data_IF_643412255206
#
_entry.id   IF_643412255206
#
_cell.length_a   1.000
_cell.length_b   1.000
_cell.length_c   1.000
_cell.angle_alpha   90.00
_cell.angle_beta   90.00
_cell.angle_gamma   90.00
#
_symmetry.space_group_name_H-M   'P 1'
#
loop_
_entity.id
_entity.type
_entity.pdbx_description
1 polymer ?
#
# COMPACT_ATOMS: atom_id res chain seq x y z
N UNK A 1 9.72 -11.95 -5.10
CA UNK A 1 10.26 -13.36 -4.38
C UNK A 1 8.89 -13.94 -3.89
N UNK A 2 8.92 -15.43 -3.64
CA UNK A 2 8.20 -15.76 -3.16
C UNK A 2 7.47 -15.17 -2.01
N UNK A 3 6.18 -15.61 -1.41
CA UNK A 3 5.33 -14.87 -0.09
C UNK A 3 6.35 -14.95 1.21
N UNK A 4 6.79 -14.21 1.71
CA UNK A 4 7.62 -14.27 3.13
C UNK A 4 6.40 -14.36 4.14
N UNK A 5 6.37 -15.66 5.05
CA UNK A 5 5.32 -15.74 5.84
C UNK A 5 5.81 -14.57 7.49
N UNK A 6 7.18 -14.14 7.15
CA UNK A 6 7.54 -13.05 8.42
C UNK A 6 6.69 -11.72 8.45
N UNK A 7 5.66 -11.27 6.86
CA UNK A 7 5.70 -10.49 6.90
C UNK A 7 4.37 -10.06 7.35
N UNK A 8 3.39 -10.86 7.85
CA UNK A 8 2.86 -10.59 9.01
C UNK A 8 2.95 -9.43 10.35
N UNK A 9 4.32 -10.13 10.75
CA UNK A 9 4.74 -10.12 11.88
C UNK A 9 5.67 -8.68 11.99
N UNK A 10 6.40 -8.49 10.72
CA UNK A 10 7.15 -6.88 10.42
C UNK A 10 6.12 -5.91 10.33
N UNK A 11 5.12 -6.02 9.64
CA UNK A 11 4.33 -5.47 9.82
C UNK A 11 3.42 -4.87 11.47
N UNK A 12 3.68 -5.70 12.02
CA UNK A 12 2.83 -5.55 13.48
C UNK A 12 3.69 -5.41 14.47
N UNK A 13 5.38 -4.80 14.24
CA UNK A 13 5.71 -4.54 14.85
C UNK A 13 6.43 -2.86 14.25
N UNK A 14 5.99 -2.50 12.89
CA UNK A 14 6.27 -1.38 12.41
C UNK A 14 4.91 -0.92 13.18
N UNK A 15 3.66 -1.28 12.77
CA UNK A 15 2.38 -0.96 13.08
C UNK A 15 2.24 -0.05 14.80
N UNK A 16 3.44 -1.13 15.90
CA UNK A 16 3.04 -0.45 17.29
C UNK A 16 4.08 0.85 17.24
N UNK A 17 4.82 0.81 16.17
CA UNK A 17 5.95 1.79 16.30
C UNK A 17 5.29 3.36 15.78
N UNK A 18 3.90 2.97 14.49
CA UNK A 18 3.54 3.93 14.08
C UNK A 18 2.55 4.69 15.00
N UNK A 19 2.01 3.50 15.85
CA UNK A 19 0.77 4.14 16.53
C UNK A 19 0.98 5.16 17.26
N UNK A 20 2.58 4.89 17.89
CA UNK A 20 3.06 5.27 19.08
C UNK A 20 3.63 6.91 18.55
N UNK A 21 3.74 6.95 17.75
CA UNK A 21 4.50 8.27 16.94
C UNK A 21 3.22 9.39 15.98
N UNK A 22 2.12 8.27 15.87
CA UNK A 22 1.38 9.21 14.90
C UNK A 22 -0.32 9.54 16.12
N UNK A 23 -0.03 8.78 17.02
CA UNK A 23 -1.21 8.90 18.24
C UNK A 23 -1.80 10.31 17.98
N UNK A 24 -1.39 11.61 17.93
CA UNK A 24 -2.29 12.61 17.97
C UNK A 24 -2.83 12.70 16.64
N UNK A 25 -2.69 11.90 15.15
CA UNK A 25 -3.21 12.16 14.64
C UNK A 25 -4.18 11.17 13.47
N UNK A 26 -4.29 9.70 14.56
CA UNK A 26 -4.64 8.71 14.18
C UNK A 26 -6.33 9.06 14.41
N UNK A 27 -6.98 8.52 13.30
CA UNK A 27 -8.13 8.38 13.18
C UNK A 27 -8.39 6.95 12.11
N UNK A 28 -9.24 6.02 12.44
CA UNK A 28 -9.78 4.52 11.39
C UNK A 28 -8.36 3.67 11.64
N UNK A 29 -7.24 3.70 12.14
CA UNK A 29 -6.37 2.50 12.52
C UNK A 29 -5.31 2.43 11.49
N UNK A 30 -4.29 1.57 11.49
CA UNK A 30 -3.17 1.34 10.80
C UNK A 30 -3.21 0.07 10.04
N UNK A 31 -3.51 0.03 8.72
CA UNK A 31 -3.54 -1.23 7.68
C UNK A 31 -2.42 -1.52 7.41
N UNK A 32 -2.15 -3.24 7.06
CA UNK A 32 -1.25 -3.43 5.71
C UNK A 32 -1.95 -3.76 4.70
N UNK A 33 -1.49 -2.92 3.92
CA UNK A 33 -2.10 -3.16 2.25
C UNK A 33 -1.02 -3.48 1.44
N UNK A 34 -1.35 -3.43 0.19
CA UNK A 34 -0.45 -4.05 -1.05
C UNK A 34 -0.11 -5.38 -1.17
N UNK A 35 1.14 -5.78 -1.71
CA UNK A 35 0.81 -7.13 -2.28
C UNK A 35 1.17 -8.06 -0.98
N UNK A 36 2.07 -7.66 -0.04
CA UNK A 36 3.18 -8.51 0.97
C UNK A 36 1.89 -8.87 1.91
N UNK A 37 0.25 -7.66 1.97
CA UNK A 37 -0.81 -8.20 2.77
C UNK A 37 -1.55 -9.20 2.59
N UNK A 38 -1.31 -9.72 1.68
CA UNK A 38 -2.28 -11.12 1.02
C UNK A 38 -1.43 -12.18 0.98
N UNK A 39 -1.92 -13.13 1.39
CA UNK A 39 -1.57 -14.95 2.39
C UNK A 39 -1.11 -15.44 1.02
N UNK A 40 0.28 -16.10 0.81
CA UNK A 40 0.06 -17.04 0.00
C UNK A 40 1.51 -16.09 -1.53
N UNK A 41 0.71 -14.49 -1.41
CA UNK A 41 1.32 -14.16 -2.89
C UNK A 41 2.46 -13.71 -2.70
N UNK A 42 3.37 -13.70 -4.18
CA UNK A 42 4.86 -13.27 -4.15
C UNK A 42 4.95 -11.51 -4.32
N UNK A 43 5.66 -11.54 -3.84
CA UNK A 43 5.85 -9.86 -3.91
C UNK A 43 7.33 -9.22 -3.76
N UNK A 44 7.18 -7.95 -3.71
CA UNK A 44 8.74 -7.33 -3.36
C UNK A 44 8.78 -7.27 -1.80
N UNK A 45 9.83 -7.32 -0.84
CA UNK A 45 9.75 -7.15 0.17
C UNK A 45 9.55 -5.78 0.83
N UNK A 46 8.37 -5.23 0.38
CA UNK A 46 8.08 -4.04 0.87
C UNK A 46 6.58 -4.14 1.44
N UNK A 47 6.75 -3.32 3.09
CA UNK A 47 5.53 -3.51 4.18
C UNK A 47 4.57 -1.82 3.34
N UNK A 48 3.80 -2.33 2.94
CA UNK A 48 2.77 -1.28 2.58
C UNK A 48 1.53 -0.83 3.61
N UNK A 49 1.76 0.20 4.48
CA UNK A 49 0.42 0.81 5.37
C UNK A 49 -0.06 1.67 5.11
N UNK A 50 -1.29 1.90 5.38
CA UNK A 50 -1.82 3.04 5.35
C UNK A 50 -3.21 3.55 6.90
N UNK A 51 -2.30 4.50 7.33
CA UNK A 51 -2.91 4.66 8.59
C UNK A 51 -3.96 5.97 8.26
N UNK A 52 -4.89 5.75 9.06
CA UNK A 52 -6.09 6.74 8.96
C UNK A 52 -5.63 7.82 10.05
N UNK A 53 -5.83 9.11 9.32
CA UNK A 53 -5.57 10.29 10.11
C UNK A 53 -7.20 11.70 10.29
N UNK A 54 -7.28 11.87 11.37
CA UNK A 54 -8.31 13.46 11.59
C UNK A 54 -8.60 13.83 9.97
N UNK A 55 -7.24 14.58 10.43
CA UNK A 55 -7.49 16.08 9.00
C UNK A 55 -6.27 15.73 8.42
N UNK A 56 -6.32 15.73 6.99
CA UNK A 56 -4.69 15.61 6.26
C UNK A 56 -3.68 16.47 6.35
N UNK A 57 -4.13 18.13 6.76
CA UNK A 57 -3.61 19.17 6.50
C UNK A 57 -2.66 19.33 7.90
N UNK A 58 -3.32 18.90 9.32
CA UNK A 58 -3.36 18.58 10.23
C UNK A 58 -1.83 17.93 10.47
N UNK A 59 -2.22 16.51 9.52
CA UNK A 59 -1.07 15.19 9.94
C UNK A 59 0.07 15.75 9.39
N UNK A 60 0.23 16.75 8.20
CA UNK A 60 1.28 17.87 7.67
C UNK A 60 2.79 17.64 9.18
N UNK A 61 2.24 18.17 9.82
CA UNK A 61 2.66 18.19 11.16
C UNK A 61 3.68 16.83 11.69
N UNK A 62 2.92 15.43 11.15
CA UNK A 62 3.27 14.42 11.44
C UNK A 62 4.72 13.84 10.62
N UNK A 63 5.04 14.60 9.58
CA UNK A 63 6.15 14.40 8.64
C UNK A 63 7.67 14.20 9.52
N UNK A 64 8.02 15.06 10.72
CA UNK A 64 8.31 15.71 11.74
C UNK A 64 9.44 14.50 12.56
N UNK A 65 8.01 13.83 12.85
CA UNK A 65 8.20 12.54 13.97
C UNK A 65 8.60 11.64 13.16
N UNK A 66 7.94 11.44 11.94
CA UNK A 66 8.40 10.49 10.80
C UNK A 66 9.82 10.25 10.00
N UNK A 67 10.16 11.81 10.47
CA UNK A 67 11.59 11.80 9.58
C UNK A 67 12.82 10.98 10.42
N UNK A 68 12.12 11.35 12.23
CA UNK A 68 13.24 10.13 12.73
C UNK A 68 12.95 9.06 12.97
N UNK A 69 12.56 8.27 12.37
CA UNK A 69 11.21 6.76 11.85
C UNK A 69 12.38 6.49 11.21
N UNK A 70 13.17 7.44 10.07
CA UNK A 70 13.52 6.67 9.24
C UNK A 70 12.52 7.30 7.37
N UNK A 71 11.02 7.51 8.19
CA UNK A 71 10.69 7.87 6.50
C UNK A 71 10.73 9.23 5.98
N UNK A 72 11.01 8.89 4.68
CA UNK A 72 10.71 10.52 4.17
C UNK A 72 9.59 10.64 2.83
N UNK A 73 8.92 11.84 3.13
CA UNK A 73 8.22 12.23 2.17
C UNK A 73 8.33 11.42 0.89
N UNK A 74 7.63 10.86 -0.07
CA UNK A 74 7.70 10.41 -1.26
C UNK A 74 5.94 11.01 -2.00
N UNK A 75 6.17 11.96 -2.07
CA UNK A 75 4.37 11.95 -2.84
C UNK A 75 4.44 11.56 -3.94
N UNK A 76 3.02 10.88 -3.67
CA UNK A 76 1.54 10.17 -4.57
C UNK A 76 0.21 10.50 -4.05
N UNK A 77 -0.42 10.90 -4.65
CA UNK A 77 -1.89 11.30 -4.90
C UNK A 77 -2.14 12.18 -3.67
N UNK A 78 -1.29 13.63 -3.57
CA UNK A 78 -1.19 14.53 -2.83
C UNK A 78 -2.35 14.89 -2.39
N UNK A 79 -3.12 15.20 -3.27
CA UNK A 79 -4.47 15.85 -3.00
C UNK A 79 -5.13 15.19 -1.38
N UNK A 80 -5.08 13.90 -1.63
CA UNK A 80 -5.67 12.70 -1.01
C UNK A 80 -5.04 12.22 0.08
N UNK A 81 -3.64 12.41 0.32
CA UNK A 81 -2.89 11.08 0.66
C UNK A 81 -1.22 11.65 1.11
N UNK A 82 -0.56 11.79 2.28
CA UNK A 82 0.81 11.65 2.34
C UNK A 82 1.32 10.42 2.17
N UNK A 83 2.46 10.34 1.31
CA UNK A 83 2.91 9.07 1.23
C UNK A 83 4.58 9.57 1.71
N UNK A 84 5.58 8.31 2.47
CA UNK A 84 6.43 8.58 2.89
C UNK A 84 6.88 7.03 2.74
N UNK A 85 8.24 7.00 2.35
CA UNK A 85 9.42 5.86 2.07
C UNK A 85 10.23 5.72 3.86
N UNK A 86 10.22 4.28 3.91
CA UNK A 86 11.35 4.00 4.68
C UNK A 86 12.53 3.14 3.67
N UNK A 87 13.34 3.18 3.90
CA UNK A 87 14.90 2.68 3.22
C UNK A 87 15.34 2.16 3.93
N UNK A 88 16.30 0.70 3.28
CA UNK A 88 17.43 0.11 4.73
C UNK A 88 18.41 -0.01 3.27
N UNK A 89 20.12 0.38 3.15
CA UNK A 89 20.88 0.16 1.99
C UNK A 89 20.65 0.99 0.95
N UNK A 90 19.16 1.66 0.49
CA UNK A 90 19.29 2.59 -0.71
C UNK A 90 17.95 1.77 -1.19
N UNK A 91 17.35 0.32 -0.62
CA UNK A 91 16.14 -0.51 -0.70
C UNK A 91 14.69 0.26 -0.02
N UNK A 92 13.80 0.36 -0.98
CA UNK A 92 12.58 0.33 0.00
C UNK A 92 12.15 -0.52 0.99
N UNK A 93 12.31 -0.63 2.16
CA UNK A 93 11.53 -1.88 3.41
C UNK A 93 10.09 -1.65 3.45
N UNK A 94 9.43 -0.08 3.86
CA UNK A 94 8.38 0.08 4.20
C UNK A 94 7.73 1.20 3.58
N UNK A 95 6.49 1.59 2.95
CA UNK A 95 5.93 2.48 2.59
C UNK A 95 4.53 2.93 3.39
N UNK A 96 4.45 3.89 3.52
CA UNK A 96 3.57 4.23 4.31
C UNK A 96 2.88 5.64 4.08
N UNK A 97 0.97 5.42 3.92
CA UNK A 97 0.15 6.11 3.29
C UNK A 97 -0.81 7.00 4.46
N UNK A 98 -0.85 8.26 4.48
CA UNK A 98 -1.38 9.03 5.64
C UNK A 98 -2.90 9.28 4.98
N UNK A 99 -3.88 8.72 5.03
CA UNK A 99 -5.60 9.99 4.79
C UNK A 99 -6.04 9.81 5.06
N UNK A 100 -7.07 10.51 4.77
CA UNK A 100 -8.51 10.47 5.71
C UNK A 100 -9.51 9.16 5.40
N UNK A 101 -9.66 8.81 6.40
CA UNK A 101 -10.86 7.72 6.47
C UNK A 101 -11.76 7.82 5.73
N UNK A 102 -12.36 6.78 4.66
CA UNK A 102 -13.41 7.23 3.71
C UNK A 102 -12.62 8.05 2.30
N UNK A 103 -11.40 8.11 2.52
CA UNK A 103 -11.00 8.79 1.18
C UNK A 103 -10.97 7.95 0.21
N UNK A 104 -11.02 8.22 -1.64
CA UNK A 104 -10.37 7.11 -2.26
C UNK A 104 -9.79 6.24 -2.11
N UNK A 105 -8.55 6.98 -2.11
CA UNK A 105 -7.15 5.38 -1.44
C UNK A 105 -7.71 5.15 -0.31
N UNK A 106 -8.29 5.47 0.66
CA UNK A 106 -8.63 4.40 1.95
C UNK A 106 -9.83 3.07 1.46
N UNK A 107 -10.74 3.61 0.65
CA UNK A 107 -11.72 2.48 0.25
C UNK A 107 -10.72 1.79 -1.29
N UNK A 108 -10.50 2.29 -1.92
CA UNK A 108 -9.85 1.29 -3.14
C UNK A 108 -8.36 0.25 -2.56
N UNK A 109 -7.87 0.48 -1.62
CA UNK A 109 -6.74 -0.29 -0.93
C UNK A 109 -7.33 -1.27 0.19
N UNK A 110 -8.61 -1.02 0.84
CA UNK A 110 -8.81 -2.06 1.51
C UNK A 110 -9.53 -2.66 0.84
N UNK A 111 -10.71 -2.09 -0.31
CA UNK A 111 -11.34 -3.08 -0.94
C UNK A 111 -10.82 -3.95 -1.94
N UNK A 112 -9.61 -3.66 -2.44
CA UNK A 112 -8.59 -4.91 -3.04
C UNK A 112 -7.88 -5.58 -2.48
N UNK A 113 -7.49 -5.12 -1.23
CA UNK A 113 -6.76 -5.97 -0.20
C UNK A 113 -7.79 -7.13 0.15
N UNK A 114 -8.78 -6.73 1.04
CA UNK A 114 -9.91 -7.55 1.42
C UNK A 114 -10.82 -8.74 0.28
N UNK A 115 -10.74 -8.35 -1.38
CA UNK A 115 -11.18 -8.95 -2.40
C UNK A 115 -10.26 -10.20 -2.60
N UNK A 116 -8.56 -9.85 -2.20
CA UNK A 116 -7.57 -10.83 -3.15
C UNK A 116 -7.75 -11.90 -1.68
N UNK A 117 -7.93 -11.09 -0.41
CA UNK A 117 -7.48 -12.10 0.96
C UNK A 117 -8.72 -13.52 0.72
N UNK A 118 -9.99 -12.93 0.04
CA UNK A 118 -11.13 -13.45 -0.19
C UNK A 118 -11.17 -14.71 -0.68
N UNK A 119 -10.32 -14.65 -1.97
CA UNK A 119 -10.29 -15.26 -3.63
C UNK A 119 -9.09 -15.72 -3.39
N UNK A 120 -8.66 -16.71 -3.35
CA UNK A 120 -7.40 -17.33 -4.14
C UNK A 120 -7.06 -17.14 -5.14
N UNK A 121 -8.21 -17.75 -5.76
CA UNK A 121 -8.08 -17.96 -7.76
C UNK A 121 -8.08 -16.37 -7.88
N UNK A 122 -8.24 -14.97 -7.67
CA UNK A 122 -8.20 -13.78 -7.89
C UNK A 122 -6.94 -13.56 -7.20
N UNK A 123 -6.36 -13.68 -6.49
CA UNK A 123 -5.10 -13.27 -5.83
C UNK A 123 -3.56 -14.17 -6.70
N UNK A 124 -4.31 -15.15 -7.00
CA UNK A 124 -3.21 -15.98 -8.28
C UNK A 124 -3.17 -15.83 -9.31
N UNK A 125 -4.25 -14.86 -10.42
CA UNK A 125 -4.47 -13.89 -11.07
C UNK A 125 -3.86 -13.18 -11.48
N UNK A 126 -3.55 -12.51 -10.18
CA UNK A 126 -2.97 -10.70 -9.98
C UNK A 126 -1.39 -11.24 -10.11
N UNK A 127 -1.11 -12.24 -9.13
CA UNK A 127 0.19 -13.35 -9.06
C UNK A 127 0.64 -12.98 -10.59
N UNK A 128 0.31 -13.64 -11.59
CA UNK A 128 0.38 -14.31 -12.90
C UNK A 128 0.48 -13.07 -13.54
N UNK A 129 -0.33 -11.99 -13.61
CA UNK A 129 -0.48 -10.77 -14.08
C UNK A 129 1.10 -9.72 -13.84
N UNK A 130 1.18 -9.96 -12.95
CA UNK A 130 2.69 -9.07 -12.06
C UNK A 130 3.34 -9.84 -12.76
N UNK A 131 3.94 -10.94 -12.80
CA UNK A 131 4.84 -11.86 -13.37
C UNK A 131 5.34 -11.35 -14.88
N UNK A 132 4.16 -11.69 -15.57
CA UNK A 132 3.83 -11.57 -17.01
C UNK A 132 4.55 -9.81 -17.19
N UNK A 133 3.84 -8.79 -16.64
CA UNK A 133 4.08 -7.70 -16.57
C UNK A 133 5.57 -7.32 -16.35
N UNK A 134 6.03 -7.92 -15.32
CA UNK A 134 7.69 -7.61 -14.82
C UNK A 134 8.29 -8.08 -16.12
N UNK A 135 8.01 -9.55 -16.58
CA UNK A 135 9.03 -9.70 -17.44
C UNK A 135 8.95 -8.98 -19.18
N UNK A 136 7.69 -8.48 -19.63
CA UNK A 136 7.74 -7.56 -20.51
C UNK A 136 8.21 -6.42 -20.21
N UNK A 137 8.16 -5.33 -19.01
CA UNK A 137 8.84 -4.08 -18.85
C UNK A 137 10.35 -4.65 -19.08
N UNK A 138 10.55 -5.49 -18.12
CA UNK A 138 12.02 -5.79 -18.21
C UNK A 138 12.98 -6.53 -19.92
N UNK A 139 12.26 -6.25 -20.25
CA UNK A 139 12.10 -6.60 -22.05
C UNK A 139 11.86 -5.11 -23.07
N UNK A 140 11.59 -4.35 -22.44
CA UNK A 140 11.18 -2.88 -22.61
C UNK A 140 9.93 -2.90 -23.62
N UNK A 141 9.07 -3.77 -23.29
CA UNK A 141 7.97 -4.00 -24.08
C UNK A 141 6.51 -3.15 -23.69
N UNK A 142 6.26 -2.74 -22.94
CA UNK A 142 5.08 -2.61 -22.34
C UNK A 142 5.39 -2.05 -20.95
N UNK A 143 4.23 -1.40 -20.53
CA UNK A 143 4.75 -0.61 -19.16
C UNK A 143 4.53 -0.91 -18.14
N UNK A 144 4.86 -1.04 -16.72
CA UNK A 144 4.37 -2.06 -15.44
C UNK A 144 2.63 -2.23 -15.10
N UNK A 145 2.94 -0.41 -14.80
CA UNK A 145 1.72 0.07 -13.93
C UNK A 145 0.52 0.56 -14.69
N UNK A 146 -0.30 0.93 -16.11
CA UNK A 146 -0.99 0.60 -16.76
C UNK A 146 -1.38 -0.76 -16.85
N UNK A 147 -0.92 -2.11 -17.34
CA UNK A 147 -1.66 -3.16 -16.91
C UNK A 147 -1.60 -3.70 -15.96
N UNK A 148 -1.24 -3.45 -14.47
CA UNK A 148 -1.64 -3.43 -13.03
C UNK A 148 -2.47 -2.67 -12.94
N UNK A 149 -2.90 -1.86 -13.35
CA UNK A 149 -4.26 -0.83 -13.26
C UNK A 149 -5.61 -1.31 -13.83
N UNK A 150 -5.04 -1.81 -14.67
CA UNK A 150 -6.51 -2.64 -15.46
C UNK A 150 -7.35 -3.56 -14.97
N UNK A 151 -6.33 -4.14 -14.47
CA UNK A 151 -6.77 -5.96 -13.49
C UNK A 151 -7.34 -5.06 -11.89
N UNK A 152 -6.65 -3.70 -11.45
CA UNK A 152 -7.24 -3.51 -10.22
C UNK A 152 -8.76 -2.50 -10.53
N UNK A 153 -9.01 -2.14 -11.25
CA UNK A 153 -9.95 -1.24 -11.82
C UNK A 153 -11.05 -2.39 -11.73
N UNK A 154 -11.17 -3.51 -12.97
CA UNK A 154 -11.99 -4.57 -12.30
C UNK A 154 -11.98 -5.25 -11.01
N UNK A 155 -11.57 -5.55 -10.13
CA UNK A 155 -11.75 -6.04 -9.12
C UNK A 155 -12.49 -5.08 -8.41
N UNK A 156 -12.05 -3.97 -8.26
CA UNK A 156 -12.41 -2.51 -7.33
C UNK A 156 -13.89 -2.43 -7.95
N UNK A 157 -14.26 -2.45 -9.43
CA UNK A 157 -15.53 -2.64 -9.91
C UNK A 157 -16.82 -3.87 -9.86
N UNK A 158 -16.04 -4.98 -9.49
CA UNK A 158 -16.92 -5.85 -8.69
C UNK A 158 -17.05 -5.51 -7.21
N UNK A 159 -16.36 -4.99 -7.09
CA UNK A 159 -16.39 -4.73 -5.04
C UNK A 159 -17.51 -3.51 -4.92
N UNK A 160 -18.12 -2.33 -6.12
CA UNK A 160 -18.68 -1.62 -6.05
C UNK A 160 -18.32 -0.25 -5.93
N UNK A 161 -16.38 -0.54 -6.53
CA UNK A 161 -15.85 1.01 -6.26
C UNK A 161 -15.67 1.66 -7.40
N UNK A 162 -16.30 2.44 -8.18
CA UNK A 162 -15.33 3.18 -9.12
C UNK A 162 -13.78 4.01 -9.02
N UNK A 163 -13.07 3.32 -9.65
CA UNK A 163 -11.66 4.04 -9.87
C UNK A 163 -11.49 5.43 -9.93
N UNK A 164 -11.95 6.68 -9.56
CA UNK A 164 -11.72 8.06 -10.36
C UNK A 164 -10.81 8.74 -10.35
N UNK A 165 -10.15 9.30 -11.46
CA UNK A 165 -9.12 9.90 -11.44
C UNK A 165 -7.66 9.15 -12.08
N UNK A 166 -7.20 9.05 -12.56
CA UNK A 166 -5.81 8.74 -12.87
C UNK A 166 -5.20 9.70 -13.62
#
# INVERSE_FOLDING_TARGET
MPYDPTWPTRFGQERRLLERVLAPWLDGGIHHIGSTSIPGLAAKPIIDMMAGVRDLDEARAASAVLLREGYALAPHRAEIAHHFDKRDGGSATHGLHLTEPRSELWRERLAFRDALRRDEALAGEYEALKLALAELHNAGLVEYTPGKRAFVAQVLEAEGIELRGV
#
